data_IF_120375210989
#
_entry.id   IF_120375210989
#
_cell.length_a   1.000
_cell.length_b   1.000
_cell.length_c   1.000
_cell.angle_alpha   90.00
_cell.angle_beta   90.00
_cell.angle_gamma   90.00
#
_symmetry.space_group_name_H-M   'P 1'
#
loop_
_entity.id
_entity.type
_entity.pdbx_description
1 polymer ?
#
# COMPACT_ATOMS: atom_id res chain seq x y z
N UNK A 1 -10.21 4.06 -15.32
CA UNK A 1 -10.11 2.94 -14.07
C UNK A 1 -9.38 2.05 -14.09
N UNK A 2 -8.45 2.08 -12.58
CA UNK A 2 -7.60 0.91 -12.49
C UNK A 2 -8.29 0.00 -11.61
N UNK A 3 -8.61 -1.17 -12.19
CA UNK A 3 -9.28 -2.54 -11.12
C UNK A 3 -7.91 -3.49 -10.43
N UNK A 4 -8.43 -3.39 -9.34
CA UNK A 4 -7.35 -4.49 -8.93
C UNK A 4 -7.97 -6.19 -9.74
N UNK A 5 -6.37 -6.65 -9.85
CA UNK A 5 -6.67 -7.61 -10.80
C UNK A 5 -6.44 -8.70 -9.81
N UNK A 6 -6.40 -8.98 -8.49
CA UNK A 6 -6.24 -9.74 -7.68
C UNK A 6 -8.21 -10.82 -7.35
N UNK A 7 -7.59 -12.02 -7.70
CA UNK A 7 -9.30 -12.90 -7.81
C UNK A 7 -10.27 -12.45 -7.25
N UNK A 8 -9.95 -12.35 -5.68
CA UNK A 8 -10.80 -12.22 -4.77
C UNK A 8 -11.33 -10.85 -4.22
N UNK A 9 -11.13 -9.71 -5.31
CA UNK A 9 -10.95 -7.94 -5.00
C UNK A 9 -11.28 -7.31 -6.07
N UNK A 10 -12.73 -6.71 -5.75
CA UNK A 10 -13.51 -6.03 -6.73
C UNK A 10 -13.25 -4.70 -6.69
N UNK A 11 -11.89 -3.76 -6.34
CA UNK A 11 -11.90 -2.78 -5.87
C UNK A 11 -11.33 -2.26 -7.12
N UNK A 12 -11.90 -0.65 -7.07
CA UNK A 12 -11.43 -0.13 -8.65
C UNK A 12 -11.50 1.19 -7.99
N UNK A 13 -9.93 1.29 -8.38
CA UNK A 13 -8.96 2.94 -8.34
C UNK A 13 -9.56 4.16 -9.66
N UNK A 14 -10.06 5.03 -9.19
CA UNK A 14 -9.39 6.49 -10.16
C UNK A 14 -8.01 6.56 -10.98
N UNK A 15 -7.18 6.30 -9.82
CA UNK A 15 -5.59 6.82 -10.01
C UNK A 15 -4.89 5.61 -10.24
N UNK A 16 -3.97 5.42 -11.05
CA UNK A 16 -3.08 4.36 -10.80
C UNK A 16 -2.36 4.15 -9.50
N UNK A 17 -1.36 5.37 -9.14
CA UNK A 17 -1.01 5.14 -7.70
C UNK A 17 -1.85 4.78 -6.23
N UNK A 18 -3.35 4.73 -6.99
CA UNK A 18 -4.22 4.51 -5.56
C UNK A 18 -4.36 2.89 -5.74
N UNK A 19 -4.41 2.10 -6.71
CA UNK A 19 -4.00 0.59 -7.39
C UNK A 19 -2.37 -0.24 -6.82
N UNK A 20 -1.51 1.12 -6.83
CA UNK A 20 -0.29 0.50 -6.84
C UNK A 20 -0.28 0.34 -5.18
N UNK A 21 -0.67 1.40 -4.38
CA UNK A 21 -0.52 1.28 -2.88
C UNK A 21 -1.44 0.73 -3.20
N UNK A 22 -2.73 0.22 -3.05
CA UNK A 22 -3.66 -1.21 -2.81
C UNK A 22 -3.26 -2.40 -3.06
N UNK A 23 -2.19 -2.73 -4.08
CA UNK A 23 -0.92 -4.18 -4.18
C UNK A 23 -0.65 -4.12 -3.09
N UNK A 24 0.05 -2.93 -2.51
CA UNK A 24 0.90 -3.78 -1.40
C UNK A 24 0.19 -4.43 -0.24
N UNK A 25 -0.79 -4.33 0.08
CA UNK A 25 -1.98 -5.13 0.81
C UNK A 25 -1.94 -6.47 0.50
N UNK A 26 -1.89 -7.05 -0.45
CA UNK A 26 -2.15 -8.50 -0.93
C UNK A 26 -0.42 -8.57 -0.90
N UNK A 27 0.58 -8.06 -1.20
CA UNK A 27 1.67 -8.31 -0.82
C UNK A 27 2.22 -8.56 0.56
N UNK A 28 1.73 -7.78 1.42
CA UNK A 28 2.25 -7.33 2.49
C UNK A 28 3.28 -6.55 2.57
N UNK A 29 3.87 -5.93 1.26
CA UNK A 29 5.15 -5.20 1.26
C UNK A 29 4.84 -3.95 1.97
N UNK A 30 6.05 -3.58 2.94
CA UNK A 30 6.38 -2.32 3.68
C UNK A 30 7.54 -1.96 3.30
N UNK A 31 7.59 -1.34 2.72
CA UNK A 31 8.77 -0.48 2.40
C UNK A 31 9.37 0.82 3.01
N UNK A 32 8.86 1.19 4.00
CA UNK A 32 8.79 2.59 4.75
C UNK A 32 9.31 1.81 6.15
N UNK A 33 10.64 2.11 6.13
CA UNK A 33 10.73 1.55 7.94
C UNK A 33 11.05 2.82 8.42
N UNK A 34 10.79 2.72 9.99
CA UNK A 34 11.20 3.89 11.29
C UNK A 34 12.42 3.22 11.40
N UNK A 35 13.60 4.15 11.27
CA UNK A 35 15.03 3.83 11.94
C UNK A 35 15.42 3.74 13.09
N UNK A 36 13.99 4.10 14.00
CA UNK A 36 14.10 4.23 15.50
C UNK A 36 13.58 2.56 15.85
N UNK A 37 12.82 2.64 15.55
CA UNK A 37 11.69 1.13 16.27
C UNK A 37 11.63 0.20 15.40
N UNK A 38 12.52 0.41 13.91
CA UNK A 38 12.24 -0.74 13.03
C UNK A 38 10.94 -1.31 12.55
N UNK A 39 9.86 -0.64 13.31
CA UNK A 39 8.37 -1.20 12.08
C UNK A 39 8.09 -0.46 10.77
N UNK A 40 7.77 -1.27 10.29
CA UNK A 40 7.53 -0.87 8.52
C UNK A 40 6.10 -1.12 8.33
N UNK A 41 5.88 0.35 7.40
CA UNK A 41 4.61 0.49 7.19
C UNK A 41 4.93 0.91 5.61
N UNK A 42 3.14 0.47 5.17
CA UNK A 42 2.79 0.25 3.41
C UNK A 42 3.17 1.36 2.88
N UNK A 43 2.94 2.51 3.56
CA UNK A 43 3.08 4.07 3.16
C UNK A 43 3.93 4.76 3.76
N UNK A 44 4.24 5.57 3.34
CA UNK A 44 5.40 7.00 3.92
C UNK A 44 4.32 7.76 4.75
N UNK A 45 3.03 8.12 3.99
CA UNK A 45 2.37 9.15 5.12
C UNK A 45 2.44 8.70 7.15
N UNK A 46 1.78 6.78 6.43
CA UNK A 46 1.59 6.40 7.65
C UNK A 46 3.08 6.54 8.22
N UNK A 47 4.24 6.26 8.00
CA UNK A 47 5.27 6.70 8.38
C UNK A 47 5.70 7.79 9.50
N UNK A 48 5.04 9.08 8.36
CA UNK A 48 5.19 10.53 8.35
C UNK A 48 4.65 10.93 9.98
N UNK A 49 3.89 10.15 10.42
CA UNK A 49 2.56 10.44 11.26
C UNK A 49 2.60 9.14 12.31
N UNK A 50 3.51 8.11 12.24
CA UNK A 50 3.38 6.90 13.63
C UNK A 50 4.22 7.74 14.36
#
# INVERSE_FOLDING_TARGET
PFPCLHMLCTKIFKRNHDLTRHSRVHTKERPHHCPECKKSFSRSDTLNTH
#
